data_IF_357981373006
#
_entry.id   IF_357981373006
#
_cell.length_a   1.000
_cell.length_b   1.000
_cell.length_c   1.000
_cell.angle_alpha   90.00
_cell.angle_beta   90.00
_cell.angle_gamma   90.00
#
_symmetry.space_group_name_H-M   'P 1'
#
loop_
_entity.id
_entity.type
_entity.pdbx_description
1 polymer ?
#
# COMPACT_ATOMS: atom_id res chain seq x y z
N UNK A 1 -28.99 -45.25 16.48
CA UNK A 1 -28.15 -44.08 17.22
C UNK A 1 -27.44 -43.05 16.79
N UNK A 2 -27.78 -41.87 16.58
CA UNK A 2 -27.02 -40.71 15.53
C UNK A 2 -25.71 -40.46 16.86
N UNK A 3 -24.96 -39.94 16.10
CA UNK A 3 -23.62 -38.89 16.65
C UNK A 3 -24.09 -37.72 16.54
N UNK A 4 -23.77 -36.89 17.45
CA UNK A 4 -24.05 -35.30 17.28
C UNK A 4 -22.13 -34.91 17.49
N UNK A 5 -21.50 -34.48 16.07
CA UNK A 5 -20.60 -33.33 16.31
C UNK A 5 -20.61 -32.93 16.57
N UNK A 6 -20.46 -31.79 17.67
CA UNK A 6 -20.34 -30.38 17.73
C UNK A 6 -19.15 -29.83 17.37
N UNK A 7 -18.74 -28.80 16.29
CA UNK A 7 -17.74 -28.14 16.16
C UNK A 7 -17.27 -26.97 16.82
N UNK A 8 -17.12 -26.62 17.88
CA UNK A 8 -16.65 -25.17 18.42
C UNK A 8 -15.36 -24.81 17.56
N UNK A 9 -15.60 -23.55 17.22
CA UNK A 9 -14.67 -22.25 16.96
C UNK A 9 -14.19 -21.48 17.72
N UNK A 10 -12.87 -21.71 18.48
CA UNK A 10 -12.52 -20.58 19.08
C UNK A 10 -11.34 -19.63 18.44
N UNK A 11 -11.73 -18.10 17.85
CA UNK A 11 -10.96 -17.57 17.66
C UNK A 11 -9.25 -17.17 18.91
N UNK A 12 -8.44 -17.07 18.61
CA UNK A 12 -7.18 -16.50 19.40
C UNK A 12 -6.26 -15.50 19.05
N UNK A 13 -5.87 -14.48 19.55
CA UNK A 13 -4.65 -13.70 18.60
C UNK A 13 -3.59 -14.17 17.93
N UNK A 14 -3.42 -15.85 17.88
CA UNK A 14 -2.92 -16.67 17.40
C UNK A 14 -2.96 -17.13 16.58
N UNK A 15 -4.60 -17.33 15.76
CA UNK A 15 -5.28 -18.40 14.94
C UNK A 15 -6.61 -18.48 15.28
N UNK A 16 -6.95 -19.64 14.72
CA UNK A 16 -8.13 -20.46 14.56
C UNK A 16 -7.98 -21.92 15.54
N UNK A 17 -8.34 -22.16 17.24
CA UNK A 17 -8.65 -23.51 17.42
C UNK A 17 -9.87 -24.31 16.88
N UNK A 18 -9.79 -25.27 16.37
CA UNK A 18 -10.83 -26.19 15.91
C UNK A 18 -11.30 -26.73 17.36
N UNK A 19 -11.94 -27.27 17.94
CA UNK A 19 -12.76 -28.13 19.16
C UNK A 19 -13.84 -29.18 18.37
N UNK A 20 -13.84 -30.38 18.73
CA UNK A 20 -14.80 -30.84 18.16
C UNK A 20 -14.89 -31.78 19.13
N UNK A 21 -16.43 -31.82 19.54
CA UNK A 21 -16.73 -32.67 20.94
C UNK A 21 -17.52 -33.80 20.21
N UNK A 22 -17.31 -34.83 20.38
CA UNK A 22 -17.55 -36.09 19.98
C UNK A 22 -19.28 -36.71 21.19
N UNK A 23 -19.89 -36.60 21.34
CA UNK A 23 -21.23 -36.81 22.47
C UNK A 23 -21.59 -38.29 21.34
N UNK A 24 -21.41 -39.50 21.95
CA UNK A 24 -21.90 -40.77 21.75
C UNK A 24 -22.55 -41.28 23.04
N UNK A 25 -22.68 -40.53 24.44
CA UNK A 25 -24.06 -40.49 25.24
C UNK A 25 -24.10 -39.72 25.80
N UNK A 26 -25.34 -39.39 27.00
CA UNK A 26 -25.18 -38.16 27.84
C UNK A 26 -24.57 -38.14 28.72
N UNK A 27 -23.61 -39.26 29.20
CA UNK A 27 -23.25 -39.71 30.49
C UNK A 27 -21.03 -39.54 30.13
N UNK A 28 -21.07 -39.65 28.80
CA UNK A 28 -19.62 -39.74 28.49
C UNK A 28 -19.18 -38.31 27.55
N UNK A 29 -18.93 -37.55 27.64
CA UNK A 29 -17.93 -36.88 26.78
C UNK A 29 -16.36 -37.14 26.97
N UNK A 30 -16.24 -37.59 25.84
CA UNK A 30 -14.59 -37.60 25.52
C UNK A 30 -13.80 -36.28 24.92
N UNK A 31 -13.52 -35.38 25.23
CA UNK A 31 -13.03 -34.08 24.63
C UNK A 31 -11.78 -35.20 23.78
N UNK A 32 -11.38 -35.35 22.25
CA UNK A 32 -10.43 -35.59 21.59
C UNK A 32 -9.56 -34.12 21.31
N UNK A 33 -8.81 -33.63 22.55
CA UNK A 33 -7.91 -32.56 21.63
C UNK A 33 -6.99 -33.28 20.78
N UNK A 34 -7.14 -32.69 19.15
CA UNK A 34 -5.97 -32.57 18.73
C UNK A 34 -5.31 -31.78 18.20
N UNK A 35 -4.39 -31.92 18.11
CA UNK A 35 -3.31 -30.49 17.88
C UNK A 35 -3.33 -30.51 16.67
N UNK A 36 -3.73 -29.23 16.44
CA UNK A 36 -4.10 -28.78 15.31
C UNK A 36 -2.39 -27.85 15.47
N UNK A 37 -1.77 -27.96 14.97
CA UNK A 37 -0.46 -27.05 14.08
C UNK A 37 -1.41 -25.67 13.99
N UNK A 38 -0.50 -24.66 14.66
CA UNK A 38 -1.09 -23.72 14.53
C UNK A 38 -0.89 -23.06 13.24
N UNK A 39 -2.47 -23.45 12.76
CA UNK A 39 -2.46 -22.35 10.64
C UNK A 39 -2.00 -21.42 11.47
N UNK A 40 -0.82 -20.64 11.26
CA UNK A 40 -0.20 -19.76 10.63
C UNK A 40 -0.84 -19.18 9.59
N UNK A 41 -1.75 -18.21 9.59
CA UNK A 41 -2.68 -17.93 8.80
C UNK A 41 -1.61 -16.56 8.54
N UNK A 42 -0.87 -15.79 7.27
CA UNK A 42 -0.05 -15.22 6.85
C UNK A 42 -0.94 -13.90 6.70
N UNK A 43 -0.61 -13.06 7.67
CA UNK A 43 -1.29 -11.42 6.72
C UNK A 43 -1.89 -11.16 5.68
N UNK A 44 -0.91 -11.78 4.64
CA UNK A 44 -1.26 -11.56 3.39
C UNK A 44 -1.93 -12.86 2.72
N UNK A 45 -2.74 -12.74 2.41
CA UNK A 45 -2.85 -14.35 1.00
C UNK A 45 -2.00 -14.28 0.07
N UNK A 46 -1.33 -12.60 -0.85
CA UNK A 46 -0.76 -12.93 -1.64
C UNK A 46 0.87 -12.02 -1.56
N UNK A 47 1.96 -12.51 -1.97
CA UNK A 47 3.12 -11.99 -2.02
C UNK A 47 2.43 -10.26 -2.06
N UNK A 48 3.92 -9.97 -0.83
CA UNK A 48 3.46 -8.13 -0.51
C UNK A 48 5.05 -7.63 -1.50
N UNK A 49 4.45 -6.48 -2.35
CA UNK A 49 5.39 -5.91 -3.19
C UNK A 49 5.67 -4.65 -2.94
N UNK A 50 6.82 -4.12 -3.00
CA UNK A 50 7.25 -2.90 -2.62
C UNK A 50 6.69 -1.69 -3.41
N UNK A 51 6.31 -0.31 -3.36
CA UNK A 51 5.80 0.92 -4.00
C UNK A 51 7.05 1.55 -3.37
N UNK A 52 7.56 2.79 -4.12
CA UNK A 52 8.03 3.82 -4.23
C UNK A 52 7.82 5.34 -4.74
N UNK A 53 7.47 6.34 -4.10
CA UNK A 53 6.84 7.75 -4.67
C UNK A 53 8.57 8.10 -5.38
N UNK A 54 8.79 8.13 -6.84
CA UNK A 54 9.81 8.53 -7.28
C UNK A 54 9.79 9.57 -8.25
N UNK A 55 11.05 10.14 -8.99
CA UNK A 55 10.98 11.02 -9.77
C UNK A 55 10.29 12.73 -8.87
N UNK A 56 10.28 12.66 -8.10
CA UNK A 56 9.94 13.57 -7.20
C UNK A 56 10.53 15.44 -7.24
N UNK A 57 11.65 15.47 -7.74
CA UNK A 57 12.63 16.34 -7.73
C UNK A 57 12.02 17.35 -9.16
N UNK A 58 12.18 18.63 -9.46
CA UNK A 58 11.83 19.83 -9.90
C UNK A 58 12.69 20.43 -10.54
N UNK A 59 13.31 20.63 -11.91
CA UNK A 59 14.27 21.68 -12.41
C UNK A 59 15.29 21.37 -12.07
N UNK A 60 16.32 22.28 -11.52
CA UNK A 60 17.45 22.05 -10.67
C UNK A 60 17.68 21.20 -8.94
N UNK A 61 16.29 21.38 -8.63
CA UNK A 61 15.83 20.75 -7.15
C UNK A 61 15.71 19.11 -7.55
N UNK A 62 16.36 18.10 -6.68
CA UNK A 62 16.98 17.10 -6.73
C UNK A 62 15.69 16.72 -5.09
N UNK A 63 15.36 15.55 -5.09
CA UNK A 63 14.17 14.95 -4.15
C UNK A 63 14.98 13.52 -4.28
N UNK A 64 15.29 12.81 -2.97
CA UNK A 64 15.24 11.73 -3.16
C UNK A 64 16.72 10.85 -3.76
N UNK A 65 16.89 9.37 -3.14
CA UNK A 65 18.32 9.05 -4.52
C UNK A 65 17.22 8.12 -5.09
N UNK A 66 17.07 8.33 -5.94
CA UNK A 66 15.56 7.14 -6.92
C UNK A 66 16.78 6.16 -7.18
N UNK A 67 17.90 6.65 -8.01
CA UNK A 67 18.63 5.87 -8.47
C UNK A 67 18.64 4.46 -7.66
N UNK A 68 19.11 4.83 -6.17
CA UNK A 68 19.43 4.15 -5.25
C UNK A 68 18.67 2.98 -4.79
N UNK A 69 17.30 3.57 -4.81
CA UNK A 69 16.14 2.80 -4.47
C UNK A 69 15.49 1.79 -5.43
N UNK A 70 15.54 2.04 -6.79
CA UNK A 70 14.69 1.74 -7.86
C UNK A 70 15.13 0.30 -7.86
N UNK A 71 16.49 -0.97 -7.78
CA UNK A 71 16.92 -1.69 -8.18
C UNK A 71 16.25 -2.96 -6.26
N UNK A 72 15.29 -1.95 -5.22
CA UNK A 72 15.09 -2.71 -4.49
C UNK A 72 13.25 -2.96 -4.23
N UNK A 73 12.97 -1.97 -5.05
CA UNK A 73 11.54 -1.62 -5.36
C UNK A 73 10.73 -2.59 -6.27
N UNK A 74 9.26 -2.90 -6.68
CA UNK A 74 8.78 -3.50 -7.03
C UNK A 74 8.17 -2.37 -8.32
N UNK A 75 7.34 -1.73 -7.13
CA UNK A 75 6.50 -0.49 -8.32
C UNK A 75 7.25 1.22 -7.85
N UNK A 76 7.07 1.43 -9.21
CA UNK A 76 7.42 3.12 -8.97
C UNK A 76 6.21 4.03 -8.94
N UNK A 77 5.63 4.94 -8.08
CA UNK A 77 4.98 6.08 -8.24
C UNK A 77 5.42 7.04 -8.91
N UNK A 78 5.71 7.51 -10.02
CA UNK A 78 6.14 8.58 -10.47
C UNK A 78 5.10 10.03 -10.65
N UNK A 79 5.64 10.67 -10.05
CA UNK A 79 5.21 12.40 -10.12
C UNK A 79 5.07 12.68 -12.11
N UNK A 80 4.11 13.64 -11.33
CA UNK A 80 3.04 14.31 -12.86
C UNK A 80 3.40 15.60 -13.22
N UNK A 81 4.15 16.18 -12.49
CA UNK A 81 4.26 17.73 -12.90
C UNK A 81 3.84 18.55 -11.95
N UNK A 82 2.51 18.40 -11.01
CA UNK A 82 1.56 19.11 -10.27
C UNK A 82 2.05 19.13 -9.29
N UNK A 83 2.77 18.54 -7.71
CA UNK A 83 2.88 18.70 -6.68
C UNK A 83 4.51 18.27 -6.80
N UNK A 84 5.00 17.71 -7.83
CA UNK A 84 6.60 17.36 -8.53
C UNK A 84 7.02 16.84 -9.63
N UNK A 85 8.31 16.34 -10.53
CA UNK A 85 8.18 15.78 -11.42
C UNK A 85 8.33 17.43 -12.31
N UNK A 86 8.97 16.74 -13.14
CA UNK A 86 9.27 18.23 -14.66
C UNK A 86 9.21 17.33 -15.54
N UNK A 87 8.72 17.67 -16.58
CA UNK A 87 8.79 16.32 -18.28
C UNK A 87 10.34 15.40 -18.49
N UNK A 88 11.18 15.94 -17.92
CA UNK A 88 12.71 15.64 -17.86
C UNK A 88 12.81 14.41 -17.10
N UNK A 89 12.60 14.80 -15.73
CA UNK A 89 12.70 13.94 -14.70
C UNK A 89 11.78 12.47 -14.77
N UNK A 90 10.31 13.32 -15.58
CA UNK A 90 9.54 11.90 -15.64
C UNK A 90 9.98 10.80 -16.97
N UNK A 91 10.72 11.34 -17.70
CA UNK A 91 11.47 10.73 -18.60
C UNK A 91 12.51 9.82 -18.07
N UNK A 92 13.38 10.67 -17.31
CA UNK A 92 14.51 9.75 -17.11
C UNK A 92 13.90 8.37 -16.10
N UNK A 93 13.26 8.87 -15.17
CA UNK A 93 12.67 8.06 -14.19
C UNK A 93 12.08 6.75 -14.90
N UNK A 94 11.14 7.11 -15.98
CA UNK A 94 10.41 6.03 -16.41
C UNK A 94 11.82 4.99 -17.03
N UNK A 95 12.58 5.47 -17.83
CA UNK A 95 13.84 4.68 -18.52
C UNK A 95 14.67 3.96 -17.50
N UNK A 96 14.69 4.75 -15.88
CA UNK A 96 15.53 3.59 -15.32
C UNK A 96 15.06 2.76 -14.67
N UNK A 97 13.00 3.14 -14.55
CA UNK A 97 12.68 2.00 -14.15
C UNK A 97 12.37 0.83 -15.23
N UNK A 98 12.59 0.95 -16.41
CA UNK A 98 12.66 0.47 -17.77
C UNK A 98 13.67 -0.76 -17.38
N UNK A 99 14.95 -0.01 -17.19
CA UNK A 99 16.11 -1.00 -16.95
C UNK A 99 15.97 -1.94 -16.06
N UNK A 100 15.56 -1.82 -14.84
CA UNK A 100 15.19 -2.23 -13.58
C UNK A 100 14.35 -3.38 -13.66
N UNK A 101 13.43 -3.48 -14.74
CA UNK A 101 12.04 -4.03 -15.08
C UNK A 101 11.14 -3.23 -13.80
N UNK A 102 11.19 -2.59 -13.26
CA UNK A 102 10.32 -2.04 -12.26
C UNK A 102 8.65 -1.51 -12.97
N UNK A 103 7.62 -2.03 -12.70
CA UNK A 103 6.31 -1.42 -12.97
C UNK A 103 6.26 0.11 -12.46
N UNK A 104 5.57 0.57 -13.68
CA UNK A 104 5.43 2.56 -13.13
C UNK A 104 4.09 2.62 -13.24
N UNK A 105 3.64 3.67 -12.08
CA UNK A 105 2.31 4.10 -12.31
C UNK A 105 2.45 5.63 -11.84
N UNK A 106 1.06 5.87 -12.11
CA UNK A 106 0.80 7.96 -12.20
C UNK A 106 1.01 7.67 -10.29
N UNK A 107 1.07 9.28 -10.26
CA UNK A 107 1.80 9.64 -8.93
C UNK A 107 0.94 10.51 -8.95
N UNK A 108 -0.48 10.80 -9.28
CA UNK A 108 -1.52 12.92 -9.21
C UNK A 108 -0.86 13.30 -7.86
N UNK A 109 -0.59 14.16 -8.11
CA UNK A 109 -0.79 15.63 -7.03
C UNK A 109 -1.59 16.52 -7.24
N UNK A 110 -2.01 17.45 -6.42
CA UNK A 110 -2.28 18.81 -6.10
C UNK A 110 -1.62 19.77 -6.82
N UNK A 111 -2.47 20.80 -7.79
CA UNK A 111 -1.01 21.69 -8.34
C UNK A 111 -0.53 22.42 -7.39
N UNK A 112 0.74 21.96 -6.54
CA UNK A 112 1.14 22.89 -5.10
C UNK A 112 2.51 22.21 -5.26
N UNK A 113 3.66 22.51 -6.29
CA UNK A 113 4.82 22.39 -5.97
C UNK A 113 5.58 23.03 -4.85
N UNK A 114 4.90 24.25 -4.44
CA UNK A 114 5.49 24.75 -3.44
C UNK A 114 5.34 23.87 -1.92
N UNK A 115 4.46 23.34 -2.14
CA UNK A 115 3.85 22.77 -0.84
C UNK A 115 4.05 20.97 -1.34
N UNK A 116 4.60 20.76 -2.59
CA UNK A 116 4.94 19.67 -2.29
C UNK A 116 3.98 18.26 -2.51
N UNK A 117 2.63 19.20 -2.98
CA UNK A 117 1.39 18.53 -2.45
C UNK A 117 1.08 17.97 -1.35
N UNK A 118 1.39 18.85 -0.13
CA UNK A 118 0.69 18.84 0.65
C UNK A 118 0.52 19.27 1.67
N UNK A 119 -0.43 20.06 1.05
CA UNK A 119 -1.20 21.22 1.29
C UNK A 119 -2.70 20.93 0.65
N UNK A 120 -4.26 20.90 1.16
CA UNK A 120 -5.56 21.23 0.85
C UNK A 120 -5.57 22.18 0.07
N UNK A 121 -5.83 21.91 -1.41
CA UNK A 121 -6.83 23.09 -1.89
C UNK A 121 -7.63 22.65 -2.34
N UNK A 122 -9.08 23.28 -2.10
CA UNK A 122 -10.37 23.28 -2.33
C UNK A 122 -10.30 23.13 -4.38
N UNK A 123 -11.07 21.93 -4.44
CA UNK A 123 -11.06 21.91 -5.78
C UNK A 123 -12.33 20.93 -6.17
N UNK A 124 -13.70 21.14 -7.39
CA UNK A 124 -14.35 21.18 -8.05
C UNK A 124 -14.44 19.83 -8.13
N UNK A 125 -15.33 18.41 -8.01
CA UNK A 125 -15.05 17.16 -8.35
C UNK A 125 -14.75 17.06 -10.33
N UNK A 126 -14.89 17.73 -10.70
CA UNK A 126 -14.83 18.16 -12.22
C UNK A 126 -13.29 18.71 -12.27
N UNK A 127 -12.83 19.51 -11.31
CA UNK A 127 -11.68 19.76 -11.49
C UNK A 127 -10.44 18.63 -10.97
N UNK A 128 -10.71 18.11 -9.98
CA UNK A 128 -10.04 16.92 -9.59
C UNK A 128 -10.23 15.62 -11.05
N UNK A 129 -11.20 15.45 -11.43
CA UNK A 129 -11.33 14.70 -12.48
C UNK A 129 -10.32 14.61 -13.82
N UNK A 130 -10.50 16.40 -13.83
CA UNK A 130 -9.42 16.74 -15.09
C UNK A 130 -8.42 16.85 -15.08
N UNK A 131 -7.93 17.32 -13.61
CA UNK A 131 -6.05 17.26 -13.20
C UNK A 131 -5.81 16.02 -12.85
N UNK A 132 -6.69 14.99 -12.24
CA UNK A 132 -6.23 13.61 -12.45
C UNK A 132 -5.54 12.95 -14.06
N UNK A 133 -6.48 13.12 -15.06
CA UNK A 133 -6.98 13.09 -16.13
C UNK A 133 -5.42 13.55 -16.67
N UNK A 134 -4.76 14.81 -16.46
CA UNK A 134 -3.99 15.42 -17.47
C UNK A 134 -2.75 14.88 -16.91
N UNK A 135 -2.81 14.31 -15.37
CA UNK A 135 -1.30 14.28 -14.88
C UNK A 135 -1.08 12.12 -15.57
N UNK A 136 -1.98 12.03 -15.18
CA UNK A 136 -1.68 10.67 -15.93
C UNK A 136 -1.50 10.44 -17.29
N UNK A 137 -2.64 11.02 -18.09
CA UNK A 137 -2.67 11.38 -19.87
C UNK A 137 -0.34 11.71 -19.77
N UNK A 138 -0.40 12.63 -19.18
CA UNK A 138 1.28 13.32 -19.21
C UNK A 138 2.63 11.44 -18.72
N UNK A 139 2.27 11.37 -17.86
CA UNK A 139 2.81 10.06 -17.75
C UNK A 139 3.00 8.81 -18.70
N UNK A 140 1.77 8.98 -19.16
CA UNK A 140 1.71 7.91 -20.20
C UNK A 140 2.28 8.00 -21.29
N UNK A 141 2.17 9.25 -22.04
CA UNK A 141 3.07 9.80 -23.37
C UNK A 141 4.74 9.12 -23.03
N UNK A 142 5.35 9.23 -21.20
CA UNK A 142 6.68 8.78 -21.44
C UNK A 142 6.46 7.38 -21.33
N UNK A 143 5.66 6.69 -21.19
CA UNK A 143 5.54 5.36 -20.70
C UNK A 143 5.60 4.66 -22.46
N UNK A 144 4.63 5.46 -23.01
CA UNK A 144 4.49 4.84 -23.91
C UNK A 144 5.74 5.04 -25.10
N UNK A 145 6.16 6.36 -24.92
CA UNK A 145 7.61 6.49 -25.86
C UNK A 145 8.73 5.29 -25.32
N UNK A 146 8.78 4.62 -24.05
CA UNK A 146 9.62 3.30 -23.88
C UNK A 146 8.95 2.34 -24.23
N UNK A 147 7.51 1.85 -24.36
CA UNK A 147 6.89 0.98 -24.67
C UNK A 147 6.67 0.53 -23.17
N UNK A 148 6.43 0.84 -22.39
CA UNK A 148 5.74 0.50 -21.30
C UNK A 148 4.44 0.50 -21.04
N UNK A 149 3.58 -0.33 -20.27
CA UNK A 149 2.18 -0.23 -19.93
C UNK A 149 1.98 1.09 -18.70
N UNK A 150 1.19 1.87 -18.62
CA UNK A 150 0.51 2.34 -17.48
C UNK A 150 0.10 1.28 -16.38
N UNK A 151 0.73 0.50 -15.03
CA UNK A 151 0.79 -0.40 -14.18
C UNK A 151 -0.70 0.56 -13.46
N UNK A 152 -0.26 1.38 -12.74
CA UNK A 152 -1.20 1.72 -11.81
C UNK A 152 -1.38 3.26 -11.64
N UNK A 153 -2.31 3.90 -10.68
CA UNK A 153 -2.57 5.21 -10.09
C UNK A 153 -2.85 4.95 -8.67
N UNK A 154 -1.51 6.00 -8.01
CA UNK A 154 -1.36 6.56 -6.57
C UNK A 154 -1.70 7.86 -6.35
N UNK A 155 -3.10 8.50 -5.61
CA UNK A 155 -2.61 9.81 -5.67
C UNK A 155 -1.67 10.13 -4.90
N UNK A 156 -0.96 11.77 -4.68
CA UNK A 156 0.15 11.85 -4.22
C UNK A 156 -0.35 12.44 -2.54
N UNK A 157 0.33 12.41 -1.43
CA UNK A 157 0.86 13.44 -0.63
C UNK A 157 -1.00 13.53 0.62
N UNK A 158 -1.59 15.02 0.60
CA UNK A 158 -2.28 15.29 0.78
C UNK A 158 -4.02 14.93 0.06
N UNK A 159 -3.82 14.50 -1.27
CA UNK A 159 -4.94 13.70 -2.14
C UNK A 159 -5.28 12.76 -1.52
N UNK A 160 -4.15 11.96 -1.45
CA UNK A 160 -4.34 10.87 -0.64
C UNK A 160 -5.53 10.51 0.63
N UNK A 161 -4.97 11.26 1.38
CA UNK A 161 -5.84 12.00 2.77
C UNK A 161 -7.16 12.58 1.86
N UNK A 162 -7.27 13.13 1.15
CA UNK A 162 -8.37 13.68 1.24
C UNK A 162 -9.72 12.76 0.02
N UNK A 163 -8.79 12.08 -0.59
CA UNK A 163 -9.61 10.76 -1.19
C UNK A 163 -10.01 9.21 -0.41
N UNK A 164 -9.21 9.37 0.65
CA UNK A 164 -9.52 8.35 2.15
C UNK A 164 -10.76 9.02 2.79
N UNK A 165 -10.78 9.85 3.42
CA UNK A 165 -11.59 10.77 3.80
C UNK A 165 -13.28 10.99 3.58
N UNK A 166 -13.42 11.35 1.86
CA UNK A 166 -13.98 12.08 1.28
C UNK A 166 -14.52 11.28 0.31
N UNK A 167 -15.93 10.32 0.28
CA UNK A 167 -16.40 9.61 -1.41
C UNK A 167 -16.21 10.57 -2.41
N UNK A 168 -16.80 11.57 -2.43
CA UNK A 168 -16.87 12.69 -3.48
C UNK A 168 -15.54 12.79 -3.99
N UNK A 169 -14.53 13.08 -3.51
CA UNK A 169 -13.12 13.86 -3.80
C UNK A 169 -12.78 12.38 -4.19
N UNK A 170 -12.71 10.84 -3.41
CA UNK A 170 -12.34 9.78 -3.83
C UNK A 170 -12.76 9.82 -5.50
N UNK A 171 -14.35 9.48 -5.93
CA UNK A 171 -15.01 8.88 -7.09
C UNK A 171 -14.64 9.88 -7.93
N UNK A 172 -14.13 11.65 -7.91
CA UNK A 172 -13.89 12.00 -9.14
C UNK A 172 -12.38 12.06 -9.21
N UNK A 173 -11.62 12.02 -8.41
CA UNK A 173 -10.08 11.49 -8.71
C UNK A 173 -9.78 10.53 -9.15
N UNK A 174 -11.07 9.09 -8.85
CA UNK A 174 -10.53 7.76 -9.67
C UNK A 174 -11.69 7.57 -10.89
N UNK A 175 -12.83 8.96 -11.64
CA UNK A 175 -13.27 8.94 -12.44
C UNK A 175 -12.47 9.38 -13.45
N UNK A 176 -11.11 10.25 -12.95
CA UNK A 176 -10.22 10.86 -13.90
C UNK A 176 -8.99 9.23 -14.42
N UNK A 177 -9.18 8.34 -13.68
CA UNK A 177 -7.87 6.93 -14.04
C UNK A 177 -8.43 6.47 -15.33
N UNK A 178 -7.72 5.98 -15.96
CA UNK A 178 -7.90 4.85 -17.16
C UNK A 178 -8.56 4.10 -16.82
N UNK A 179 -9.72 3.19 -18.00
CA UNK A 179 -10.66 1.91 -17.28
C UNK A 179 -9.36 1.20 -17.05
N UNK A 180 -9.66 -0.03 -16.35
CA UNK A 180 -8.88 -0.86 -15.91
C UNK A 180 -7.31 -0.98 -15.06
N UNK A 181 -7.49 0.17 -15.12
CA UNK A 181 -5.82 0.74 -14.49
C UNK A 181 -6.48 -0.27 -13.03
N UNK A 182 -5.11 -0.51 -12.65
CA UNK A 182 -5.03 -0.37 -10.74
C UNK A 182 -5.12 0.72 -10.23
N UNK A 183 -5.81 0.95 -9.26
CA UNK A 183 -5.62 1.87 -8.35
C UNK A 183 -4.87 1.42 -7.12
N UNK A 184 -3.83 2.03 -6.28
CA UNK A 184 -3.30 2.03 -5.05
C UNK A 184 -4.14 2.67 -3.91
N UNK A 185 -4.87 2.12 -2.74
CA UNK A 185 -5.34 2.70 -1.91
C UNK A 185 -4.90 1.98 -0.60
N UNK A 186 -5.41 2.72 0.66
CA UNK A 186 -5.45 2.38 2.17
C UNK A 186 -7.05 1.19 1.94
N UNK A 187 -6.49 0.52 2.61
CA UNK A 187 -8.15 -0.80 2.68
C UNK A 187 -8.89 -0.33 3.70
N UNK A 188 -9.99 -0.56 3.66
CA UNK A 188 -11.10 -0.49 4.87
C UNK A 188 -11.85 1.33 4.69
N UNK A 189 -11.36 1.88 3.34
CA UNK A 189 -11.80 3.52 3.24
C UNK A 189 -12.31 3.68 2.04
N UNK A 190 -12.25 4.71 1.23
CA UNK A 190 -13.43 4.75 0.47
C UNK A 190 -12.59 4.58 -0.96
N UNK A 191 -11.15 4.58 -0.48
CA UNK A 191 -10.46 3.83 -1.86
C UNK A 191 -11.08 2.55 -1.97
N UNK A 192 -11.63 1.74 -1.19
CA UNK A 192 -11.17 0.55 -1.59
C UNK A 192 -13.14 0.69 -2.44
N UNK A 193 -13.77 1.12 -1.32
CA UNK A 193 -15.49 1.54 -1.79
C UNK A 193 -15.10 1.80 -3.36
N UNK A 194 -14.57 2.97 -3.48
CA UNK A 194 -15.04 3.93 -4.82
C UNK A 194 -14.21 3.03 -5.98
N UNK A 195 -13.01 2.31 -5.61
CA UNK A 195 -12.58 1.23 -6.83
C UNK A 195 -13.16 -0.01 -6.86
N UNK A 196 -14.14 -0.44 -6.10
CA UNK A 196 -14.97 -1.39 -6.70
C UNK A 196 -16.41 -0.83 -7.43
N UNK A 197 -16.62 0.32 -6.93
CA UNK A 197 -18.46 1.15 -7.93
C UNK A 197 -17.87 1.13 -8.75
N UNK A 198 -16.26 1.37 -9.42
CA UNK A 198 -15.88 1.84 -10.29
C UNK A 198 -15.57 1.01 -11.50
N UNK A 199 -15.28 -0.51 -10.79
CA UNK A 199 -14.89 -1.23 -11.44
C UNK A 199 -13.27 -1.18 -11.69
N UNK A 200 -12.65 -0.99 -10.83
CA UNK A 200 -11.09 -0.41 -11.04
C UNK A 200 -10.96 -1.88 -10.49
N UNK A 201 -9.12 -2.11 -10.93
CA UNK A 201 -8.29 -3.12 -9.87
C UNK A 201 -7.64 -2.68 -8.42
N UNK A 202 -8.20 -3.14 -7.20
CA UNK A 202 -7.75 -2.57 -6.06
C UNK A 202 -6.20 -3.29 -5.99
N UNK A 203 -5.21 -2.75 -5.15
CA UNK A 203 -4.35 -2.95 -4.44
C UNK A 203 -4.06 -2.48 -2.93
N UNK A 204 -4.08 -2.89 -1.53
CA UNK A 204 -4.49 -2.23 -0.61
C UNK A 204 -2.58 -1.87 -0.38
N UNK A 205 -2.51 -0.78 0.19
CA UNK A 205 -1.35 -0.26 0.86
C UNK A 205 -0.86 -0.34 2.15
N UNK A 206 0.63 -0.52 2.69
CA UNK A 206 0.96 -0.80 3.54
C UNK A 206 1.59 0.38 3.80
N UNK A 207 2.34 0.71 4.91
CA UNK A 207 3.19 2.29 5.36
C UNK A 207 4.20 1.86 5.69
N UNK A 208 5.52 1.89 5.05
CA UNK A 208 6.76 1.96 6.39
C UNK A 208 7.42 2.56 6.65
N UNK A 209 6.79 3.97 6.29
CA UNK A 209 7.29 5.65 6.90
C UNK A 209 6.56 6.72 7.39
N UNK A 210 5.60 5.42 7.13
CA UNK A 210 4.04 6.68 7.76
C UNK A 210 3.57 5.99 9.16
N UNK A 211 3.48 7.12 9.98
CA UNK A 211 2.47 6.38 11.13
C UNK A 211 1.09 6.47 11.45
N UNK A 212 0.02 5.69 11.83
CA UNK A 212 -1.14 5.15 12.28
C UNK A 212 -1.71 6.10 13.00
N UNK A 213 -3.05 6.46 12.53
CA UNK A 213 -3.83 6.97 14.38
C UNK A 213 -4.46 5.48 14.54
N UNK A 214 -5.59 5.47 15.79
CA UNK A 214 -6.28 4.67 16.26
C UNK A 214 -6.87 4.21 15.45
N UNK A 215 -7.84 5.08 14.39
CA UNK A 215 -8.90 4.29 13.79
C UNK A 215 -8.42 3.88 12.04
N UNK A 216 -6.47 3.65 12.22
CA UNK A 216 -5.82 3.03 10.89
C UNK A 216 -5.61 4.11 10.15
N UNK A 217 -5.97 5.11 10.14
CA UNK A 217 -5.51 6.15 8.59
C UNK A 217 -3.80 6.48 8.82
N UNK A 218 -3.33 7.25 7.85
CA UNK A 218 -2.04 7.61 7.84
C UNK A 218 -2.21 9.05 8.82
N UNK A 219 -1.02 9.54 9.18
CA UNK A 219 -0.51 10.34 10.03
C UNK A 219 0.32 10.68 8.84
N UNK A 220 -0.35 11.61 8.04
CA UNK A 220 0.47 12.30 6.97
C UNK A 220 0.93 13.55 7.08
N UNK A 221 2.51 13.58 7.84
CA UNK A 221 3.52 14.68 7.66
C UNK A 221 3.60 15.48 6.60
N UNK A 222 3.69 16.80 6.56
CA UNK A 222 4.01 17.85 5.84
C UNK A 222 5.64 17.74 5.12
N UNK A 223 6.37 17.05 6.18
CA UNK A 223 7.49 17.21 5.80
C UNK A 223 7.97 15.67 6.68
N UNK A 224 8.47 15.19 6.27
CA UNK A 224 9.34 13.56 7.01
C UNK A 224 9.97 13.73 7.99
N UNK A 225 9.95 12.92 8.77
CA UNK A 225 11.36 13.26 9.65
C UNK A 225 11.83 11.56 9.84
N UNK A 226 13.56 11.52 9.78
CA UNK A 226 13.79 10.43 10.25
C UNK A 226 13.56 9.55 11.21
N UNK A 227 13.36 8.41 10.85
CA UNK A 227 12.99 7.09 11.53
C UNK A 227 14.56 6.36 12.22
N UNK A 228 14.11 6.29 13.37
CA UNK A 228 15.78 4.89 14.06
C UNK A 228 15.21 3.77 13.00
N UNK A 229 16.28 3.11 12.74
CA UNK A 229 15.94 1.96 12.37
C UNK A 229 15.28 0.71 12.70
N UNK A 230 15.93 0.73 13.88
CA UNK A 230 15.17 -0.54 14.69
C UNK A 230 13.28 -0.06 14.83
N UNK A 231 13.42 1.16 14.95
CA UNK A 231 11.36 1.83 15.17
C UNK A 231 10.68 1.40 13.40
N UNK A 232 12.07 1.71 12.21
CA UNK A 232 11.24 1.29 10.91
C UNK A 232 11.13 0.35 11.09
N UNK A 233 11.95 -0.97 11.23
CA UNK A 233 12.23 -2.64 11.30
C UNK A 233 10.87 -3.12 12.11
N UNK A 234 10.78 -2.53 13.38
CA UNK A 234 9.51 -3.10 13.69
C UNK A 234 8.14 -2.50 13.61
N UNK A 235 8.05 -1.68 12.72
CA UNK A 235 6.67 -0.79 12.42
C UNK A 235 6.60 -1.28 10.96
N UNK A 236 7.31 -1.50 9.52
CA UNK A 236 7.34 -2.60 8.56
C UNK A 236 7.26 -4.24 8.74
N UNK A 237 7.63 -4.60 9.68
CA UNK A 237 7.33 -6.03 9.98
C UNK A 237 6.25 -6.55 11.13
N UNK A 238 5.48 -5.86 11.71
CA UNK A 238 4.59 -5.61 12.28
C UNK A 238 3.44 -5.92 11.09
N UNK A 239 3.50 -5.14 10.12
CA UNK A 239 3.00 -4.78 9.34
C UNK A 239 2.88 -5.93 8.23
N UNK A 240 4.06 -6.28 7.79
CA UNK A 240 3.78 -7.92 7.04
C UNK A 240 3.66 -8.60 7.52
N UNK A 241 4.19 -9.03 8.68
CA UNK A 241 4.12 -10.40 9.26
C UNK A 241 2.63 -10.70 10.46
N UNK A 242 1.99 -9.37 10.77
CA UNK A 242 0.53 -9.67 11.58
C UNK A 242 0.00 -8.54 10.94
N UNK A 243 -0.17 -7.94 10.04
CA UNK A 243 -1.27 -7.06 9.70
C UNK A 243 -1.78 -5.73 10.44
N UNK A 244 -0.54 -6.03 11.25
CA UNK A 244 -0.81 -4.78 12.36
C UNK A 244 -0.03 -3.54 12.39
N UNK A 245 -0.51 -2.81 13.29
CA UNK A 245 0.19 -1.41 13.37
C UNK A 245 0.41 -0.99 14.85
N UNK A 246 0.95 -0.09 15.33
CA UNK A 246 1.13 0.53 16.49
C UNK A 246 0.59 1.85 15.89
N UNK A 247 -0.42 2.40 16.44
CA UNK A 247 -0.70 4.03 16.64
C UNK A 247 -0.02 5.06 17.26
N UNK A 248 -0.21 6.12 16.89
CA UNK A 248 0.55 7.16 17.44
C UNK A 248 -0.24 7.27 18.92
N UNK A 249 -1.12 6.98 19.20
CA UNK A 249 -1.49 6.90 21.13
C UNK A 249 -1.35 5.49 21.72
N UNK A 250 -0.39 4.47 20.62
CA UNK A 250 0.08 3.29 21.88
C UNK A 250 -0.70 1.71 21.63
N UNK A 251 -1.83 1.73 21.14
CA UNK A 251 -2.37 1.02 20.74
C UNK A 251 -1.75 0.08 19.54
N UNK A 252 -2.76 -1.89 19.60
CA UNK A 252 -2.12 -2.25 17.84
C UNK A 252 -3.60 -2.12 17.64
N UNK A 253 -3.29 -1.63 15.88
CA UNK A 253 -4.56 -1.62 15.22
C UNK A 253 -4.24 -2.35 13.91
N UNK A 254 -5.60 -3.24 13.93
CA UNK A 254 -5.25 -4.32 12.52
C UNK A 254 -5.75 -3.51 11.33
N UNK A 255 -4.68 -3.80 10.02
CA UNK A 255 -5.24 -3.52 9.26
C UNK A 255 -5.63 -4.51 8.03
N UNK A 256 -7.09 -3.85 7.68
CA UNK A 256 -8.09 -4.75 6.69
C UNK A 256 -7.77 -5.30 5.35
N UNK A 257 -6.99 -5.63 4.95
CA UNK A 257 -5.72 -5.81 4.02
C UNK A 257 -7.06 -7.41 3.33
N UNK A 258 -7.54 -8.32 3.93
CA UNK A 258 -8.19 -9.04 3.93
C UNK A 258 -8.47 -10.04 2.75
N UNK A 259 -8.73 -9.65 1.00
CA UNK A 259 -7.94 -10.88 0.34
C UNK A 259 -7.03 -9.76 -1.00
N UNK A 260 -7.24 -9.05 -0.72
CA UNK A 260 -6.18 -8.06 -1.58
C UNK A 260 -4.89 -8.06 -1.74
N UNK A 261 -4.35 -8.03 -3.09
CA UNK A 261 -2.70 -7.50 -2.91
C UNK A 261 -2.10 -6.69 -2.77
N UNK A 262 -1.23 -6.77 -2.24
CA UNK A 262 -0.46 -5.71 -1.05
C UNK A 262 1.21 -4.98 -1.84
N UNK A 263 0.88 -3.87 -1.39
CA UNK A 263 2.02 -3.33 -1.80
C UNK A 263 2.51 -1.99 -0.52
N UNK A 264 3.75 -2.59 0.23
CA UNK A 264 4.27 -1.50 1.01
C UNK A 264 4.80 -0.44 0.24
N UNK A 265 4.59 0.79 1.03
CA UNK A 265 4.76 1.79 0.33
C UNK A 265 5.85 2.34 1.15
N UNK A 266 6.81 2.84 0.47
CA UNK A 266 7.94 3.90 1.24
C UNK A 266 8.08 5.22 0.88
N UNK A 267 8.26 6.37 0.85
CA UNK A 267 8.96 7.59 0.20
C UNK A 267 10.66 7.71 0.41
N UNK A 268 10.78 8.45 -1.51
CA UNK A 268 12.36 8.46 -1.61
C UNK A 268 12.33 10.19 -0.89
N UNK A 269 11.58 10.84 -0.43
CA UNK A 269 11.71 11.97 0.43
C UNK A 269 12.51 11.78 2.01
N UNK A 270 12.22 10.92 2.27
CA UNK A 270 12.64 10.32 3.46
C UNK A 270 14.19 10.43 4.10
N UNK A 271 15.05 11.11 4.97
CA UNK A 271 15.77 11.34 5.32
C UNK A 271 16.80 9.96 5.27
N UNK A 272 16.24 9.28 5.62
CA UNK A 272 16.59 7.78 5.57
C UNK A 272 15.75 6.85 4.98
N UNK A 273 15.51 7.01 3.62
CA UNK A 273 15.02 6.35 2.60
C UNK A 273 15.87 5.02 1.96
N UNK A 274 16.85 4.78 1.81
CA UNK A 274 17.64 3.80 1.42
C UNK A 274 17.64 2.87 2.62
N UNK A 275 17.64 3.43 3.22
CA UNK A 275 17.80 2.35 4.75
C UNK A 275 16.75 1.52 5.12
N UNK A 276 15.38 2.62 4.93
CA UNK A 276 13.83 1.84 5.36
C UNK A 276 13.92 0.85 4.17
N UNK A 277 13.91 1.31 3.00
CA UNK A 277 13.38 0.47 1.52
C UNK A 277 14.79 -0.87 1.89
N UNK A 278 15.70 -0.58 2.01
CA UNK A 278 16.97 -1.84 2.21
C UNK A 278 16.31 -2.91 3.17
N UNK A 279 15.89 -2.31 4.14
CA UNK A 279 14.99 -2.97 5.32
C UNK A 279 14.20 -3.57 5.27
N UNK A 280 12.93 -2.66 4.67
CA UNK A 280 11.75 -3.03 3.99
C UNK A 280 11.86 -4.14 3.09
N UNK A 281 12.62 -4.64 1.85
CA UNK A 281 13.31 -5.61 1.02
C UNK A 281 13.45 -6.77 1.66
N UNK A 282 14.22 -6.95 2.74
CA UNK A 282 14.61 -8.06 3.74
C UNK A 282 13.58 -8.30 4.14
N UNK A 283 12.25 -6.93 4.53
CA UNK A 283 11.50 -8.13 5.34
C UNK A 283 10.38 -9.08 4.39
N UNK A 284 10.36 -8.23 3.41
CA UNK A 284 9.24 -8.79 2.65
C UNK A 284 9.77 -10.35 1.81
N UNK A 285 10.94 -9.80 1.47
CA UNK A 285 11.87 -11.24 1.14
C UNK A 285 11.34 -12.30 2.00
N UNK A 286 11.93 -12.27 3.24
CA UNK A 286 12.09 -13.28 4.02
C UNK A 286 10.10 -13.74 4.68
N UNK A 287 9.19 -12.72 4.47
CA UNK A 287 7.71 -13.12 4.57
C UNK A 287 7.58 -13.85 3.03
N UNK A 288 7.81 -13.42 1.91
CA UNK A 288 7.35 -14.14 0.53
C UNK A 288 8.24 -15.08 0.83
N UNK A 289 9.54 -16.10 0.95
CA UNK A 289 9.90 -16.92 0.77
C UNK A 289 9.45 -17.59 1.96
N UNK A 290 9.07 -17.65 3.27
CA UNK A 290 8.45 -18.37 3.88
C UNK A 290 6.83 -18.83 3.39
N UNK A 291 5.62 -17.96 3.33
CA UNK A 291 4.29 -18.01 2.96
C UNK A 291 4.28 -18.47 1.29
N UNK A 292 5.23 -17.78 0.52
CA UNK A 292 4.77 -17.93 -0.95
C UNK A 292 5.95 -18.48 -1.93
N UNK A 293 7.16 -19.63 -1.19
CA UNK A 293 8.42 -19.75 -1.97
C UNK A 293 8.20 -20.53 -3.55
N UNK A 294 8.73 -19.69 -4.15
CA UNK A 294 9.60 -19.97 -5.76
C UNK A 294 8.99 -21.40 -5.74
N UNK A 295 8.25 -22.07 -6.48
CA UNK A 295 8.85 -23.67 -7.15
C UNK A 295 9.41 -23.97 -7.67
#
# INVERSE_FOLDING_TARGET
MGVRIEVIYARSRRGVLIITVDRRSTQDATVVARHYTEIIVAASKHHVEINVDLGEGYGNFKCGPDEELIPLIDHANVACGFHAGDPLIMQQTVRECKRHDIAVGAHPGLPDIQGFGRREIKMSPEELTAMTRYQVGALKAFLDAEGMPLHHVKPHGVLYGMTYRDKEVCKAVYEGVPKGTTVFGLAGTFHEEVAFELGLPFVAELYGDVKYSKDGRLVIDRKKKPWKPEEAQAHIKSQVETGTVTAVTGEEVQLPIDDHQVSLCCHSDSPDAVEIVTAARQIVDQFNNKYFPRS
#
